data_IF_180360153606
#
_entry.id   IF_180360153606
#
_cell.length_a   1.000
_cell.length_b   1.000
_cell.length_c   1.000
_cell.angle_alpha   90.00
_cell.angle_beta   90.00
_cell.angle_gamma   90.00
#
_symmetry.space_group_name_H-M   'P 1'
#
loop_
_entity.id
_entity.type
_entity.pdbx_description
1 polymer ?
#
# COMPACT_ATOMS: atom_id res chain seq x y z
N UNK A 1 31.11 24.74 -1.99
CA UNK A 1 29.83 23.92 -1.63
C UNK A 1 28.43 25.52 -1.69
N UNK A 2 26.85 24.79 -2.03
CA UNK A 2 26.32 23.68 -2.10
C UNK A 2 25.61 23.15 -3.38
N UNK A 3 26.05 22.15 -2.92
CA UNK A 3 24.79 21.52 -4.41
C UNK A 3 23.79 20.35 -2.97
N UNK A 4 22.81 20.90 -3.41
CA UNK A 4 21.57 19.59 -2.84
C UNK A 4 20.43 20.26 -3.38
N UNK A 5 19.61 21.04 -4.11
CA UNK A 5 18.36 21.31 -4.41
C UNK A 5 17.60 20.63 -6.12
N UNK A 6 18.36 19.56 -6.47
CA UNK A 6 17.98 18.55 -7.09
C UNK A 6 16.53 17.92 -7.25
N UNK A 7 16.90 17.10 -6.43
CA UNK A 7 15.78 16.19 -5.91
C UNK A 7 14.17 16.45 -5.16
N UNK A 8 14.21 17.51 -4.95
CA UNK A 8 12.57 18.18 -4.75
C UNK A 8 11.96 18.80 -6.39
N UNK A 9 12.94 19.48 -6.79
CA UNK A 9 13.02 19.69 -7.91
C UNK A 9 12.77 18.56 -8.97
N UNK A 10 13.05 17.83 -9.27
CA UNK A 10 12.72 16.42 -9.88
C UNK A 10 11.60 15.53 -9.41
N UNK A 11 10.59 15.73 -8.12
CA UNK A 11 10.29 15.04 -7.46
C UNK A 11 8.49 15.83 -8.11
N UNK A 12 8.69 17.45 -7.73
CA UNK A 12 7.27 17.88 -8.37
C UNK A 12 7.32 17.94 -9.77
N UNK A 13 8.27 18.38 -10.24
CA UNK A 13 8.43 18.32 -12.23
C UNK A 13 8.00 16.63 -12.79
N UNK A 14 7.88 15.52 -11.63
CA UNK A 14 7.30 14.24 -12.30
C UNK A 14 5.91 14.34 -12.06
N UNK A 15 5.34 15.05 -10.79
CA UNK A 15 4.26 15.41 -10.45
C UNK A 15 3.50 15.86 -11.15
N UNK A 16 4.10 16.95 -11.64
CA UNK A 16 3.80 18.17 -12.67
C UNK A 16 3.28 17.49 -13.91
N UNK A 17 4.10 16.36 -14.61
CA UNK A 17 4.13 15.31 -16.13
C UNK A 17 3.21 14.96 -16.20
N UNK A 18 2.90 13.80 -14.81
CA UNK A 18 1.71 12.79 -14.64
C UNK A 18 0.44 13.84 -14.72
N UNK A 19 0.17 15.05 -14.06
CA UNK A 19 -1.27 16.04 -13.93
C UNK A 19 -1.09 16.35 -15.71
N UNK A 20 -0.21 16.72 -16.37
CA UNK A 20 0.06 17.26 -17.79
C UNK A 20 -0.64 15.91 -18.62
N UNK A 21 -0.36 14.98 -18.61
CA UNK A 21 -0.16 13.96 -19.88
C UNK A 21 -2.27 13.17 -19.37
N UNK A 22 -2.55 13.41 -17.92
CA UNK A 22 -3.71 13.37 -17.56
C UNK A 22 -4.94 14.33 -18.23
N UNK A 23 -4.18 15.71 -18.19
CA UNK A 23 -5.05 16.87 -19.14
C UNK A 23 -4.72 16.39 -20.37
N UNK A 24 -3.74 16.21 -21.41
CA UNK A 24 -4.15 16.03 -22.26
C UNK A 24 -4.80 14.81 -22.94
N UNK A 25 -5.23 13.99 -21.72
CA UNK A 25 -6.29 13.10 -21.94
C UNK A 25 -7.64 13.36 -22.09
N UNK A 26 -8.27 14.30 -21.46
CA UNK A 26 -9.28 14.87 -21.08
C UNK A 26 -9.84 15.91 -21.96
N UNK A 27 -8.23 16.20 -22.82
CA UNK A 27 -8.74 17.39 -23.98
C UNK A 27 -8.31 17.24 -25.42
N UNK A 28 -9.50 16.00 -25.86
CA UNK A 28 -9.13 15.02 -26.71
C UNK A 28 -10.47 16.19 -27.47
N UNK A 29 -10.99 16.84 -27.93
CA UNK A 29 -12.17 17.42 -28.27
C UNK A 29 -12.20 18.86 -28.91
N UNK A 30 -11.17 18.67 -30.11
CA UNK A 30 -11.22 19.93 -31.43
C UNK A 30 -10.95 19.27 -32.26
N UNK A 31 -12.15 18.86 -33.17
CA UNK A 31 -11.70 19.19 -34.50
C UNK A 31 -12.67 20.33 -34.59
N UNK A 32 -11.99 21.35 -34.87
CA UNK A 32 -12.35 22.50 -35.75
C UNK A 32 -12.10 22.41 -37.16
N UNK A 33 -13.07 22.68 -38.19
CA UNK A 33 -12.96 23.42 -39.60
C UNK A 33 -12.01 22.78 -40.19
N UNK A 34 -12.54 21.64 -41.50
CA UNK A 34 -12.26 21.88 -42.38
C UNK A 34 -13.19 21.91 -43.63
N UNK A 35 -13.83 22.83 -44.16
CA UNK A 35 -15.15 22.78 -45.01
C UNK A 35 -14.86 22.18 -46.50
N UNK A 36 -16.06 21.53 -46.78
CA UNK A 36 -16.43 21.99 -48.22
C UNK A 36 -16.14 20.34 -48.87
N UNK A 37 -16.56 19.36 -48.90
CA UNK A 37 -17.27 18.66 -49.54
C UNK A 37 -18.76 17.82 -49.54
N UNK A 38 -19.54 18.39 -50.56
CA UNK A 38 -20.58 17.25 -50.19
C UNK A 38 -20.57 16.32 -50.74
N UNK A 39 -21.41 15.09 -49.97
CA UNK A 39 -22.12 14.13 -50.80
C UNK A 39 -22.80 13.60 -49.29
N UNK A 40 -24.29 13.70 -49.60
CA UNK A 40 -25.18 12.92 -48.86
C UNK A 40 -24.89 11.39 -48.49
N UNK A 41 -25.81 10.97 -47.05
CA UNK A 41 -26.47 10.13 -47.58
C UNK A 41 -27.00 10.18 -45.63
N UNK A 42 -28.05 9.26 -45.42
CA UNK A 42 -29.44 9.30 -44.91
C UNK A 42 -29.07 8.76 -43.42
N UNK A 43 -29.41 9.66 -42.54
CA UNK A 43 -29.74 9.40 -41.16
C UNK A 43 -31.10 7.85 -41.22
N UNK A 44 -30.51 7.03 -40.25
CA UNK A 44 -31.40 5.65 -40.60
C UNK A 44 -31.92 5.52 -38.93
N UNK A 45 -32.43 5.44 -38.18
CA UNK A 45 -33.18 4.99 -36.67
C UNK A 45 -33.41 3.47 -37.77
N UNK A 46 -33.16 2.49 -37.30
CA UNK A 46 -33.96 1.36 -36.99
C UNK A 46 -33.78 0.41 -35.84
N UNK A 47 -34.82 0.48 -35.29
CA UNK A 47 -35.40 -0.77 -34.41
C UNK A 47 -35.95 -2.04 -34.86
N UNK A 48 -35.29 -2.86 -34.02
CA UNK A 48 -36.12 -4.36 -33.97
C UNK A 48 -35.87 -5.37 -35.28
N UNK A 49 -34.80 -6.51 -35.12
CA UNK A 49 -35.51 -7.64 -34.88
C UNK A 49 -34.30 -9.10 -34.87
N UNK A 50 -35.17 -10.32 -34.53
CA UNK A 50 -33.68 -11.04 -34.30
C UNK A 50 -33.40 -11.68 -35.07
N UNK A 51 -32.05 -12.86 -35.00
CA UNK A 51 -31.86 -13.81 -35.85
C UNK A 51 -30.32 -14.25 -35.74
N UNK A 52 -30.13 -15.54 -35.57
CA UNK A 52 -28.59 -16.03 -35.19
C UNK A 52 -28.02 -16.23 -35.91
N UNK A 53 -27.05 -15.74 -35.98
CA UNK A 53 -25.82 -15.74 -36.87
C UNK A 53 -24.60 -16.23 -36.67
N UNK A 54 -24.06 -17.40 -37.34
CA UNK A 54 -23.59 -18.70 -37.03
C UNK A 54 -22.51 -18.47 -36.77
N UNK A 55 -21.52 -19.49 -36.59
CA UNK A 55 -19.76 -19.28 -35.83
C UNK A 55 -18.67 -18.63 -36.72
N UNK A 56 -18.54 -17.27 -36.72
CA UNK A 56 -17.10 -16.85 -37.04
C UNK A 56 -16.33 -17.46 -36.92
N UNK A 57 -15.76 -17.89 -38.09
CA UNK A 57 -14.35 -18.76 -37.86
C UNK A 57 -13.13 -18.09 -37.14
N UNK A 58 -13.26 -17.90 -36.15
CA UNK A 58 -12.07 -17.41 -35.32
C UNK A 58 -10.87 -17.59 -35.87
N UNK A 59 -9.71 -17.32 -37.02
CA UNK A 59 -8.50 -17.16 -37.25
C UNK A 59 -7.84 -17.31 -35.84
N UNK A 60 -7.38 -18.22 -35.50
CA UNK A 60 -6.38 -19.00 -34.38
C UNK A 60 -5.01 -18.27 -35.05
N UNK A 61 -4.77 -16.66 -34.90
CA UNK A 61 -3.44 -16.50 -34.86
C UNK A 61 -2.76 -16.99 -33.74
N UNK A 62 -1.37 -17.86 -34.13
CA UNK A 62 -0.39 -18.59 -33.65
C UNK A 62 -0.34 -17.65 -32.34
N UNK A 63 -0.68 -18.31 -30.69
CA UNK A 63 -0.42 -17.56 -29.66
C UNK A 63 1.04 -17.94 -29.55
N UNK A 64 1.88 -16.87 -28.84
CA UNK A 64 3.43 -17.21 -28.90
C UNK A 64 3.40 -18.22 -27.82
N UNK A 65 4.42 -19.24 -27.09
CA UNK A 65 4.61 -19.99 -26.49
C UNK A 65 4.18 -19.51 -24.42
N UNK A 66 4.12 -18.11 -24.54
CA UNK A 66 3.33 -18.09 -22.83
C UNK A 66 2.20 -18.64 -22.43
N UNK A 67 1.38 -19.42 -23.01
CA UNK A 67 0.18 -19.70 -22.48
C UNK A 67 0.40 -20.61 -21.31
N UNK A 68 1.87 -21.23 -21.20
CA UNK A 68 2.28 -22.10 -20.58
C UNK A 68 2.72 -21.69 -18.91
N UNK A 69 2.83 -20.05 -19.25
CA UNK A 69 3.43 -19.18 -17.64
C UNK A 69 2.40 -18.49 -17.31
N UNK A 70 1.06 -19.19 -17.92
CA UNK A 70 -0.31 -18.35 -17.17
C UNK A 70 -0.93 -19.60 -16.66
N UNK A 71 -0.03 -20.49 -16.75
CA UNK A 71 -1.12 -22.10 -16.27
C UNK A 71 -0.49 -22.02 -14.73
N UNK A 72 -1.28 -21.96 -13.37
CA UNK A 72 -2.10 -21.88 -12.39
C UNK A 72 -0.70 -22.89 -11.70
N UNK A 73 -0.49 -24.26 -12.45
CA UNK A 73 0.75 -25.27 -12.02
C UNK A 73 2.00 -24.35 -12.11
N UNK A 74 2.59 -23.55 -13.25
CA UNK A 74 3.95 -23.21 -13.12
C UNK A 74 4.07 -21.75 -12.44
N UNK A 75 2.64 -21.19 -11.70
CA UNK A 75 2.65 -20.23 -10.92
C UNK A 75 3.28 -21.05 -9.32
N UNK A 76 2.73 -22.52 -8.82
CA UNK A 76 2.84 -23.13 -7.82
C UNK A 76 4.31 -23.65 -7.69
N UNK A 77 5.12 -24.07 -9.50
CA UNK A 77 6.33 -24.57 -9.36
C UNK A 77 7.21 -23.54 -9.74
N UNK A 78 6.82 -22.17 -9.65
CA UNK A 78 7.67 -20.74 -8.78
C UNK A 78 7.74 -20.46 -7.66
N UNK A 79 6.84 -20.59 -7.01
CA UNK A 79 6.40 -20.37 -5.48
C UNK A 79 7.16 -21.66 -5.01
N UNK A 80 7.10 -22.83 -5.41
CA UNK A 80 7.96 -23.91 -5.25
C UNK A 80 9.47 -23.60 -5.25
N UNK A 81 10.03 -23.17 -6.37
CA UNK A 81 11.71 -22.86 -6.48
C UNK A 81 11.78 -21.33 -5.48
N UNK A 82 10.83 -20.99 -5.23
CA UNK A 82 11.20 -19.31 -4.34
C UNK A 82 11.54 -20.12 -3.08
N UNK A 83 10.66 -21.39 -2.73
CA UNK A 83 10.83 -22.10 -1.16
C UNK A 83 12.31 -22.71 -0.98
N UNK A 84 12.90 -23.34 -2.10
CA UNK A 84 14.07 -23.86 -2.08
C UNK A 84 15.41 -22.97 -2.06
N UNK A 85 14.81 -21.73 -3.13
CA UNK A 85 15.73 -20.45 -2.65
C UNK A 85 16.08 -20.07 -1.29
N UNK A 86 14.56 -19.62 -0.57
CA UNK A 86 14.53 -18.94 0.42
C UNK A 86 15.40 -19.58 2.09
N UNK A 87 15.27 -21.03 1.26
CA UNK A 87 15.94 -22.43 2.40
C UNK A 87 17.36 -22.12 2.18
N UNK A 88 17.61 -22.18 1.47
CA UNK A 88 19.00 -21.99 1.05
C UNK A 88 19.89 -20.44 1.46
N UNK A 89 19.46 -19.42 1.51
CA UNK A 89 19.81 -18.39 1.79
C UNK A 89 19.55 -18.21 3.32
N UNK A 90 18.75 -18.85 4.23
CA UNK A 90 19.00 -19.24 5.59
C UNK A 90 20.43 -19.66 6.03
N UNK A 91 20.33 -18.83 7.36
CA UNK A 91 21.76 -18.96 8.08
C UNK A 91 21.86 -20.62 8.50
N UNK A 92 22.79 -21.56 7.59
CA UNK A 92 23.10 -22.55 8.61
C UNK A 92 25.20 -22.83 8.63
N UNK A 93 24.79 -24.12 9.11
CA UNK A 93 26.11 -24.20 10.08
C UNK A 93 27.23 -24.81 8.85
N UNK A 94 28.21 -24.48 8.21
CA UNK A 94 29.80 -25.43 7.41
C UNK A 94 29.58 -24.90 6.10
N UNK A 95 28.46 -24.46 5.55
CA UNK A 95 28.75 -24.35 3.98
C UNK A 95 27.91 -22.90 3.50
N UNK A 96 28.55 -21.74 2.61
CA UNK A 96 28.47 -20.60 2.61
C UNK A 96 27.62 -20.24 1.39
N UNK A 97 26.24 -21.11 0.84
CA UNK A 97 25.49 -21.10 -0.27
C UNK A 97 24.62 -19.49 0.03
N UNK A 98 24.30 -18.81 1.04
CA UNK A 98 23.43 -17.87 1.28
C UNK A 98 23.59 -17.05 0.29
N UNK A 99 24.37 -16.70 -0.84
CA UNK A 99 24.41 -16.11 -2.10
C UNK A 99 23.82 -16.56 -3.08
N UNK A 100 24.44 -17.57 -3.11
CA UNK A 100 23.36 -18.77 -4.18
C UNK A 100 21.72 -18.81 -3.57
N UNK A 101 21.61 -18.89 -2.70
CA UNK A 101 20.13 -19.02 -2.20
C UNK A 101 19.39 -17.71 -2.36
N UNK A 102 20.19 -16.64 -2.25
CA UNK A 102 19.22 -15.44 -2.49
C UNK A 102 19.09 -15.14 -4.12
N UNK A 103 20.03 -15.23 -4.67
CA UNK A 103 20.13 -15.12 -6.45
C UNK A 103 18.67 -16.37 -6.52
N UNK A 104 18.81 -17.88 -6.45
CA UNK A 104 17.66 -17.87 -6.73
C UNK A 104 16.13 -17.91 -6.03
N UNK A 105 16.46 -17.53 -4.61
CA UNK A 105 14.77 -16.69 -4.48
C UNK A 105 14.49 -14.99 -5.28
N UNK A 106 15.57 -14.44 -5.81
CA UNK A 106 15.49 -12.78 -5.98
C UNK A 106 15.04 -13.55 -7.54
N UNK A 107 15.80 -14.65 -8.39
CA UNK A 107 14.77 -14.90 -9.88
C UNK A 107 13.27 -15.68 -9.25
N UNK A 108 13.19 -16.06 -8.89
CA UNK A 108 11.92 -16.76 -8.45
C UNK A 108 11.04 -15.70 -8.39
N UNK A 109 11.17 -15.06 -6.86
CA UNK A 109 10.50 -13.23 -6.83
C UNK A 109 10.10 -12.63 -7.92
N UNK A 110 11.30 -12.21 -8.81
CA UNK A 110 11.25 -11.94 -10.07
C UNK A 110 10.34 -11.97 -11.23
N UNK A 111 10.42 -13.47 -11.38
CA UNK A 111 9.60 -14.61 -12.21
C UNK A 111 7.93 -14.41 -11.86
N UNK A 112 7.70 -14.20 -10.25
CA UNK A 112 6.11 -14.24 -9.88
C UNK A 112 6.27 -13.16 -10.50
N UNK A 113 6.70 -12.07 -10.23
CA UNK A 113 6.05 -10.16 -10.46
C UNK A 113 6.19 -10.50 -12.37
N UNK A 114 6.63 -10.83 -12.91
CA UNK A 114 6.74 -10.85 -14.30
C UNK A 114 5.55 -11.70 -15.18
N UNK A 115 5.42 -12.70 -14.39
CA UNK A 115 4.27 -13.44 -14.71
C UNK A 115 2.84 -12.93 -14.30
N UNK A 116 2.37 -12.44 -13.08
CA UNK A 116 1.39 -11.96 -13.07
C UNK A 116 1.51 -10.32 -13.61
N UNK A 117 2.75 -10.02 -14.24
CA UNK A 117 2.30 -8.42 -14.90
C UNK A 117 1.97 -8.81 -16.17
N UNK A 118 2.40 -9.83 -16.65
CA UNK A 118 2.15 -10.05 -18.27
C UNK A 118 0.61 -10.84 -18.32
N UNK A 119 0.04 -11.63 -17.01
CA UNK A 119 -0.99 -11.84 -16.80
C UNK A 119 -2.12 -10.48 -16.86
N UNK A 120 -1.72 -9.53 -15.65
CA UNK A 120 -2.70 -8.09 -15.23
C UNK A 120 -2.67 -7.53 -16.73
N UNK A 121 -1.87 -7.47 -17.70
CA UNK A 121 -1.50 -6.88 -19.03
C UNK A 121 -2.20 -7.38 -20.61
N UNK A 122 -2.87 -9.02 -20.40
CA UNK A 122 -4.14 -9.38 -20.88
C UNK A 122 -5.14 -9.30 -20.61
N UNK A 123 -5.12 -9.31 -18.80
CA UNK A 123 -6.91 -9.03 -19.13
C UNK A 123 -7.35 -7.11 -18.96
N UNK A 124 -6.59 -6.48 -18.58
CA UNK A 124 -6.61 -5.25 -18.72
C UNK A 124 -6.09 -5.02 -19.91
N UNK A 125 -6.62 -3.27 -20.80
CA UNK A 125 -6.15 -3.65 -22.13
C UNK A 125 -4.77 -2.85 -22.49
N UNK A 126 -4.36 -1.93 -23.19
CA UNK A 126 -2.96 -1.46 -24.17
C UNK A 126 -2.45 -0.74 -22.49
N UNK A 127 -2.94 -0.24 -21.82
CA UNK A 127 -2.81 0.90 -20.49
C UNK A 127 -2.29 -0.14 -19.20
N UNK A 128 -2.34 -1.38 -19.33
CA UNK A 128 -2.50 -2.09 -17.84
C UNK A 128 -1.35 -2.47 -17.44
N UNK A 129 -0.27 -2.15 -18.08
CA UNK A 129 1.22 -2.74 -17.67
C UNK A 129 1.55 -1.75 -16.30
N UNK A 130 2.28 -2.29 -14.98
CA UNK A 130 2.61 -1.27 -14.36
C UNK A 130 3.55 -0.16 -14.72
N UNK A 131 3.66 0.89 -14.14
CA UNK A 131 4.91 1.37 -14.43
C UNK A 131 6.24 0.86 -14.35
N UNK A 132 6.78 1.63 -14.45
CA UNK A 132 8.90 1.09 -13.96
C UNK A 132 8.96 1.07 -12.62
N UNK A 133 8.30 2.15 -12.07
CA UNK A 133 8.58 2.38 -10.15
C UNK A 133 8.60 1.81 -9.60
N UNK A 134 6.75 0.60 -10.22
CA UNK A 134 6.43 -0.24 -9.72
C UNK A 134 7.21 -1.53 -8.94
N UNK A 135 8.16 -2.02 -10.28
CA UNK A 135 8.51 -2.83 -10.64
C UNK A 135 10.50 -2.53 -9.71
N UNK A 136 10.61 -1.01 -9.74
CA UNK A 136 12.15 -1.00 -9.04
C UNK A 136 11.59 -1.03 -7.23
N UNK A 137 10.60 -0.48 -6.76
CA UNK A 137 9.94 -0.68 -5.39
C UNK A 137 9.55 -1.76 -4.98
N UNK A 138 8.97 -2.70 -5.67
CA UNK A 138 8.63 -4.27 -5.53
C UNK A 138 9.83 -5.26 -5.58
N UNK A 139 11.01 -4.74 -6.44
CA UNK A 139 12.37 -5.33 -6.25
C UNK A 139 12.98 -5.05 -4.84
N UNK A 140 13.25 -3.64 -4.80
CA UNK A 140 13.64 -3.40 -3.31
C UNK A 140 12.92 -4.05 -1.91
N UNK A 141 11.78 -3.92 -1.98
CA UNK A 141 10.68 -4.47 -1.04
C UNK A 141 11.24 -6.07 -0.20
N UNK A 142 11.24 -6.65 -2.03
CA UNK A 142 11.69 -8.50 -1.84
C UNK A 142 12.81 -8.68 -1.46
N UNK A 143 13.82 -7.83 -1.72
CA UNK A 143 15.28 -8.27 -1.86
C UNK A 143 15.76 -7.72 -0.47
N UNK A 144 14.85 -6.63 0.21
CA UNK A 144 14.97 -6.13 1.62
C UNK A 144 14.50 -7.20 2.46
N UNK A 145 13.14 -7.34 1.95
CA UNK A 145 12.64 -8.48 3.34
C UNK A 145 13.50 -9.72 3.52
N UNK A 146 13.81 -10.53 1.97
CA UNK A 146 15.24 -11.19 1.88
C UNK A 146 16.18 -11.19 3.13
N UNK A 147 16.60 -9.98 2.75
CA UNK A 147 17.73 -9.55 3.84
C UNK A 147 17.30 -9.61 5.06
N UNK A 148 16.57 -8.98 5.38
CA UNK A 148 15.90 -9.24 6.77
C UNK A 148 15.92 -10.80 8.00
N UNK A 149 15.67 -11.65 7.39
CA UNK A 149 15.41 -13.01 7.31
C UNK A 149 16.55 -14.14 7.29
N UNK A 150 17.85 -13.31 6.75
CA UNK A 150 19.08 -14.43 6.17
C UNK A 150 20.12 -13.50 6.62
N UNK A 151 20.02 -12.18 7.28
CA UNK A 151 20.87 -11.57 7.89
C UNK A 151 21.63 -12.06 9.10
N UNK A 152 22.53 -12.53 9.86
CA UNK A 152 23.09 -12.99 11.27
C UNK A 152 22.85 -11.64 12.40
N UNK A 153 23.34 -10.57 11.87
CA UNK A 153 22.89 -9.69 12.93
C UNK A 153 21.64 -8.80 12.91
N UNK A 154 21.32 -8.58 14.18
CA UNK A 154 20.10 -7.89 14.55
C UNK A 154 20.14 -6.69 13.86
N UNK A 155 21.09 -5.89 14.25
CA UNK A 155 20.99 -4.74 14.00
C UNK A 155 20.64 -4.31 12.45
N UNK A 156 21.50 -4.95 11.62
CA UNK A 156 21.46 -5.01 9.85
C UNK A 156 20.16 -5.16 9.53
N UNK A 157 19.71 -6.44 10.11
CA UNK A 157 18.26 -7.46 9.67
C UNK A 157 17.31 -6.10 9.92
N UNK A 158 17.04 -5.28 11.05
CA UNK A 158 16.47 -4.17 11.85
C UNK A 158 16.30 -3.02 10.35
N UNK A 159 17.88 -2.80 9.98
CA UNK A 159 18.26 -1.90 9.02
C UNK A 159 17.47 -2.24 7.15
N UNK A 160 17.60 -3.56 7.05
CA UNK A 160 16.92 -3.75 5.76
C UNK A 160 15.41 -3.94 6.16
N UNK A 161 15.01 -4.16 7.22
CA UNK A 161 13.16 -4.12 7.61
C UNK A 161 12.54 -2.12 7.22
N UNK A 162 13.65 -1.57 8.05
CA UNK A 162 13.22 -0.20 7.10
C UNK A 162 13.09 0.20 5.82
N UNK A 163 13.97 -0.44 5.29
CA UNK A 163 14.34 -0.53 3.87
C UNK A 163 13.20 -0.74 3.19
N UNK A 164 12.72 -2.31 3.78
CA UNK A 164 11.44 -3.03 3.03
C UNK A 164 10.27 -2.28 3.36
N UNK A 165 9.73 -1.36 4.21
CA UNK A 165 8.62 -0.55 4.72
C UNK A 165 8.70 1.02 4.18
N UNK A 166 10.14 1.69 3.71
CA UNK A 166 10.22 2.32 2.52
C UNK A 166 9.43 1.99 1.50
N UNK A 167 10.29 1.14 0.99
CA UNK A 167 9.69 0.47 -0.80
C UNK A 167 8.23 0.33 -0.74
N UNK A 168 7.99 -0.12 0.54
CA UNK A 168 6.24 -0.36 0.52
C UNK A 168 5.49 1.12 0.84
N UNK A 169 5.79 1.95 1.26
CA UNK A 169 5.06 2.86 1.38
C UNK A 169 5.84 3.79 -0.66
N UNK A 170 6.44 3.76 -0.58
CA UNK A 170 6.49 3.89 -1.96
C UNK A 170 5.80 3.39 -3.21
N UNK A 171 5.04 2.18 -2.74
CA UNK A 171 4.51 1.26 -3.84
C UNK A 171 2.88 1.53 -3.20
N UNK A 172 2.57 2.21 -1.82
CA UNK A 172 1.40 3.31 -1.70
C UNK A 172 1.28 4.61 -2.50
N UNK A 173 2.18 5.04 -2.57
CA UNK A 173 2.38 6.31 -3.19
C UNK A 173 1.91 6.37 -4.69
N UNK A 174 2.46 4.84 -5.19
CA UNK A 174 2.12 4.79 -7.00
C UNK A 174 0.90 4.42 -6.61
N UNK A 175 -0.30 3.86 -6.10
CA UNK A 175 -1.53 4.12 -6.07
C UNK A 175 -2.09 4.72 -4.85
N UNK A 176 -1.52 6.23 -5.40
CA UNK A 176 -2.29 7.23 -4.90
C UNK A 176 -2.81 7.27 -3.36
N UNK A 177 -2.75 6.37 -2.54
CA UNK A 177 -2.46 6.27 -1.17
C UNK A 177 -1.60 7.29 -0.43
N UNK A 178 -1.24 8.29 -0.07
CA UNK A 178 -0.88 9.17 0.23
C UNK A 178 -0.53 9.08 1.52
N UNK A 179 -1.90 9.61 2.01
CA UNK A 179 -2.14 9.37 3.61
C UNK A 179 -1.78 8.03 4.29
N UNK A 180 -1.76 6.53 3.78
CA UNK A 180 -1.41 5.81 3.99
C UNK A 180 0.48 5.25 4.27
N UNK A 181 0.74 6.12 2.83
CA UNK A 181 2.27 5.92 2.52
C UNK A 181 2.95 6.82 3.89
N UNK A 182 2.58 8.00 4.30
CA UNK A 182 3.09 8.61 5.13
C UNK A 182 2.94 8.21 6.47
N UNK A 183 1.46 7.83 6.90
CA UNK A 183 1.57 6.55 8.21
C UNK A 183 2.57 5.85 8.07
N UNK A 184 2.67 5.09 7.10
CA UNK A 184 3.78 3.98 7.12
C UNK A 184 4.81 4.37 7.62
N UNK A 185 5.18 5.34 7.05
CA UNK A 185 7.01 6.02 7.42
C UNK A 185 6.69 6.46 8.39
N UNK A 186 5.77 7.38 9.17
CA UNK A 186 5.71 7.97 10.45
C UNK A 186 5.14 6.40 11.79
N UNK A 187 4.74 5.90 11.49
CA UNK A 187 4.45 4.67 12.47
C UNK A 187 5.20 3.49 12.82
N UNK A 188 5.73 2.62 11.11
CA UNK A 188 6.64 1.97 11.38
C UNK A 188 8.04 1.74 11.02
N UNK A 189 8.30 3.16 10.06
CA UNK A 189 9.77 3.19 9.92
C UNK A 189 10.32 3.99 10.60
N UNK A 190 9.26 4.44 11.26
CA UNK A 190 10.00 6.03 12.61
C UNK A 190 9.26 5.05 13.64
N UNK A 191 8.12 5.29 14.40
CA UNK A 191 8.33 5.10 15.78
C UNK A 191 8.56 3.70 16.06
N UNK A 192 8.02 2.66 15.41
CA UNK A 192 7.89 1.43 15.44
C UNK A 192 9.38 0.56 15.66
N UNK A 193 9.98 0.60 14.24
CA UNK A 193 11.21 0.59 14.35
C UNK A 193 12.07 0.66 14.87
N UNK A 194 12.37 2.27 14.90
CA UNK A 194 13.55 2.84 15.16
C UNK A 194 13.48 2.09 16.96
N UNK A 195 12.12 2.17 17.80
CA UNK A 195 12.39 2.10 19.12
C UNK A 195 12.76 0.58 19.00
N UNK A 196 12.19 -0.40 18.29
CA UNK A 196 12.63 -2.06 18.31
C UNK A 196 14.20 -1.73 18.23
N UNK A 197 14.91 -0.95 17.33
CA UNK A 197 16.21 -1.14 16.74
C UNK A 197 17.08 -0.83 18.30
N UNK A 198 16.41 0.10 18.91
CA UNK A 198 17.19 0.74 20.34
C UNK A 198 16.84 -0.80 21.24
N UNK A 199 15.79 -1.16 21.65
CA UNK A 199 15.44 -2.17 21.99
C UNK A 199 16.59 -3.34 21.91
N UNK A 200 16.73 -3.75 20.61
CA UNK A 200 17.91 -4.83 20.38
C UNK A 200 19.58 -4.41 20.45
N UNK A 201 19.43 -3.17 20.32
CA UNK A 201 20.67 -2.37 20.77
C UNK A 201 21.14 -2.53 21.96
N UNK A 202 20.18 -2.04 22.55
CA UNK A 202 20.23 -2.28 24.43
C UNK A 202 20.22 -3.18 25.02
N UNK A 203 19.64 -4.78 24.44
CA UNK A 203 20.02 -5.66 24.58
C UNK A 203 21.34 -6.74 24.11
N UNK A 204 22.06 -6.35 23.53
CA UNK A 204 23.10 -6.83 22.56
C UNK A 204 24.55 -6.35 23.64
N UNK A 205 24.34 -5.44 24.80
CA UNK A 205 25.69 -5.74 25.09
C UNK A 205 25.49 -6.28 26.91
N UNK A 206 26.28 -6.81 27.62
CA UNK A 206 27.99 -6.93 27.92
C UNK A 206 28.92 -8.30 26.93
N UNK A 207 29.93 -8.02 26.43
CA UNK A 207 31.13 -9.40 26.31
C UNK A 207 31.11 -9.55 27.40
N UNK A 208 30.88 -11.26 28.15
CA UNK A 208 31.11 -11.36 29.27
C UNK A 208 33.16 -11.25 29.36
N UNK A 209 33.20 -10.45 29.91
CA UNK A 209 35.20 -10.49 29.74
C UNK A 209 35.68 -11.97 28.99
N UNK A 210 36.55 -12.49 28.27
CA UNK A 210 36.77 -14.32 28.12
C UNK A 210 36.13 -14.62 26.52
N UNK A 211 34.95 -13.97 25.62
CA UNK A 211 34.37 -14.37 24.73
C UNK A 211 33.87 -13.86 23.59
N UNK A 212 35.20 -13.28 23.17
CA UNK A 212 35.33 -12.12 22.28
C UNK A 212 34.66 -12.06 20.69
N UNK A 213 33.95 -13.15 20.89
CA UNK A 213 33.40 -12.92 19.66
C UNK A 213 32.21 -14.45 19.22
N UNK A 214 31.20 -14.53 20.33
CA UNK A 214 30.33 -15.52 20.18
C UNK A 214 28.79 -14.68 19.96
N UNK A 215 28.49 -14.37 18.85
CA UNK A 215 27.32 -14.34 18.78
C UNK A 215 26.46 -15.09 19.46
N UNK A 216 24.93 -14.95 19.75
CA UNK A 216 24.19 -16.17 20.45
C UNK A 216 23.90 -17.17 19.24
N UNK A 217 23.71 -18.17 19.73
CA UNK A 217 23.85 -19.31 18.78
C UNK A 217 22.74 -19.46 18.29
N UNK A 218 21.50 -18.62 18.64
CA UNK A 218 20.42 -18.64 18.10
C UNK A 218 20.21 -17.79 17.24
N UNK A 219 21.40 -16.72 17.06
CA UNK A 219 21.08 -15.76 15.96
C UNK A 219 21.59 -16.09 14.77
N UNK A 220 22.75 -17.34 14.90
CA UNK A 220 23.77 -18.08 13.48
C UNK A 220 23.11 -18.83 13.06
N UNK A 221 22.58 -19.68 13.76
CA UNK A 221 21.84 -20.72 12.86
C UNK A 221 20.40 -21.15 13.05
N UNK A 222 19.33 -21.32 12.07
CA UNK A 222 18.35 -21.56 11.91
C UNK A 222 18.25 -22.80 12.82
N UNK A 223 17.11 -22.50 13.39
CA UNK A 223 17.07 -24.00 14.37
C UNK A 223 16.15 -25.33 13.03
N UNK A 224 15.19 -25.04 12.24
CA UNK A 224 14.25 -25.90 11.59
C UNK A 224 14.42 -25.32 10.47
N UNK A 225 14.97 -24.65 9.71
CA UNK A 225 15.07 -23.95 8.21
C UNK A 225 13.64 -24.79 7.35
N UNK A 226 13.96 -26.37 7.18
CA UNK A 226 13.06 -26.79 6.01
C UNK A 226 11.66 -26.72 6.57
N UNK A 227 11.26 -26.96 7.39
CA UNK A 227 9.82 -26.64 8.36
C UNK A 227 9.11 -25.30 8.12
N UNK A 228 9.84 -24.52 8.63
CA UNK A 228 9.73 -22.92 8.43
C UNK A 228 9.33 -23.02 6.58
N UNK A 229 10.26 -22.93 5.89
CA UNK A 229 9.99 -22.36 4.61
C UNK A 229 8.81 -22.84 4.02
N UNK A 230 9.02 -24.48 4.03
CA UNK A 230 7.29 -24.99 3.57
C UNK A 230 6.30 -24.58 4.64
N UNK A 231 6.14 -24.33 5.53
CA UNK A 231 4.80 -23.81 5.78
C UNK A 231 4.59 -22.64 4.89
N UNK A 232 5.42 -21.62 5.15
CA UNK A 232 5.46 -20.42 4.57
C UNK A 232 4.74 -20.45 3.03
N UNK A 233 5.62 -21.19 2.62
CA UNK A 233 5.39 -21.24 1.08
C UNK A 233 4.25 -22.07 0.70
N UNK A 234 3.39 -22.83 1.56
CA UNK A 234 2.32 -23.44 1.50
C UNK A 234 1.11 -22.32 1.90
N UNK A 235 1.35 -21.74 3.02
CA UNK A 235 0.55 -20.61 3.02
C UNK A 235 0.40 -19.40 1.79
N UNK A 236 1.63 -19.08 1.63
CA UNK A 236 1.80 -18.13 0.27
C UNK A 236 1.28 -18.97 -0.83
N UNK A 237 1.09 -20.20 -1.33
CA UNK A 237 0.51 -21.22 -2.25
C UNK A 237 -0.97 -20.73 -1.95
N UNK A 238 -1.13 -21.16 -0.95
CA UNK A 238 -2.61 -20.78 -0.52
C UNK A 238 -3.70 -19.78 -0.56
N UNK A 239 -2.79 -18.77 -0.23
CA UNK A 239 -3.10 -17.09 -0.51
C UNK A 239 -3.37 -16.91 -2.08
N UNK A 240 -2.47 -17.21 -2.35
CA UNK A 240 -2.21 -17.14 -4.16
C UNK A 240 -3.25 -17.51 -4.60
N UNK A 241 -3.42 -19.47 -4.71
CA UNK A 241 -4.77 -19.47 -5.16
C UNK A 241 -6.42 -19.10 -4.64
N UNK A 242 -6.49 -18.56 -3.71
CA UNK A 242 -7.79 -17.91 -3.10
C UNK A 242 -7.85 -16.62 -3.61
N UNK A 243 -6.56 -15.97 -4.02
CA UNK A 243 -6.87 -14.83 -4.45
C UNK A 243 -6.95 -14.71 -5.78
N UNK A 244 -6.01 -15.80 -6.71
CA UNK A 244 -6.29 -16.17 -8.27
C UNK A 244 -7.51 -16.21 -8.58
N UNK A 245 -8.30 -17.67 -7.73
CA UNK A 245 -9.96 -17.84 -7.92
C UNK A 245 -10.58 -17.23 -7.84
N UNK A 246 -10.61 -16.29 -6.89
CA UNK A 246 -12.05 -15.58 -6.42
C UNK A 246 -12.23 -14.01 -7.41
N UNK A 247 -11.57 -13.82 -7.66
CA UNK A 247 -11.79 -12.38 -8.94
C UNK A 247 -12.83 -12.62 -10.28
N UNK A 248 -13.61 -13.66 -10.02
CA UNK A 248 -14.47 -13.59 -11.29
C UNK A 248 -16.14 -13.37 -11.40
N UNK A 249 -16.25 -13.22 -9.66
CA UNK A 249 -17.81 -12.68 -8.78
C UNK A 249 -17.85 -11.62 -8.08
N UNK A 250 -17.60 -10.57 -8.36
CA UNK A 250 -17.76 -9.04 -7.99
C UNK A 250 -18.74 -8.82 -8.91
N UNK A 251 -20.21 -8.23 -8.49
CA UNK A 251 -20.75 -7.43 -9.16
C UNK A 251 -20.31 -6.13 -9.64
N UNK A 252 -20.33 -5.50 -10.60
CA UNK A 252 -20.30 -4.57 -10.78
C UNK A 252 -20.35 -3.31 -10.12
N UNK A 253 -19.72 -2.79 -9.25
CA UNK A 253 -20.41 -1.44 -7.96
C UNK A 253 -20.98 -1.05 -8.95
N UNK A 254 -22.59 -0.57 -8.39
CA UNK A 254 -23.29 0.29 -8.62
C UNK A 254 -22.94 1.76 -8.72
N UNK A 255 -23.47 2.02 -9.67
CA UNK A 255 -22.97 3.87 -10.42
C UNK A 255 -22.75 4.77 -9.77
N UNK A 256 -22.55 4.99 -8.62
CA UNK A 256 -22.59 5.96 -7.50
C UNK A 256 -21.31 5.83 -7.10
N UNK A 257 -20.34 6.70 -7.80
CA UNK A 257 -18.85 6.73 -7.17
C UNK A 257 -18.91 7.50 -5.34
N UNK A 258 -18.44 6.52 -4.47
CA UNK A 258 -18.54 6.52 -3.16
C UNK A 258 -17.92 8.03 -2.91
N UNK A 259 -17.19 8.59 -3.29
CA UNK A 259 -16.63 9.87 -3.71
C UNK A 259 -17.96 11.42 -3.83
N UNK A 260 -18.53 10.62 -4.88
CA UNK A 260 -19.82 11.80 -5.06
C UNK A 260 -20.34 12.02 -3.89
N UNK A 261 -20.91 10.92 -3.73
CA UNK A 261 -21.85 10.48 -2.19
C UNK A 261 -21.26 11.51 -1.02
N UNK A 262 -20.15 11.04 -1.03
CA UNK A 262 -19.17 11.88 0.33
C UNK A 262 -19.27 13.22 0.26
N UNK A 263 -18.82 13.68 -1.04
CA UNK A 263 -19.07 14.98 -1.55
C UNK A 263 -20.25 16.15 -1.30
N UNK A 264 -21.48 14.97 -1.46
CA UNK A 264 -23.01 16.04 -1.00
C UNK A 264 -22.70 16.45 0.37
N UNK A 265 -22.04 15.55 1.25
CA UNK A 265 -22.39 15.81 2.33
C UNK A 265 -20.90 16.68 3.10
N UNK A 266 -20.75 17.21 2.31
CA UNK A 266 -19.91 18.95 2.24
C UNK A 266 -20.58 19.81 1.81
N UNK A 267 -21.02 20.29 2.11
CA UNK A 267 -22.07 21.39 1.48
C UNK A 267 -21.20 22.57 1.59
N UNK A 268 -20.85 23.33 2.81
CA UNK A 268 -19.44 24.17 3.00
C UNK A 268 -18.32 24.12 1.80
N UNK A 269 -17.80 23.18 1.43
CA UNK A 269 -16.77 23.02 0.44
C UNK A 269 -17.04 22.89 -0.95
N UNK A 270 -18.74 22.71 -0.96
CA UNK A 270 -19.24 22.65 -2.23
C UNK A 270 -19.49 24.70 -2.49
N UNK A 271 -19.86 25.25 -1.32
CA UNK A 271 -20.12 26.33 -1.75
C UNK A 271 -19.25 26.92 -1.64
N UNK A 272 -18.01 27.30 -0.55
CA UNK A 272 -16.54 27.79 -0.70
C UNK A 272 -15.94 27.68 -2.23
N UNK A 273 -15.91 26.18 -2.98
CA UNK A 273 -15.10 26.19 -4.35
C UNK A 273 -16.31 26.73 -5.29
N UNK A 274 -17.29 27.10 -5.34
CA UNK A 274 -18.48 27.58 -6.10
C UNK A 274 -18.21 29.58 -5.68
N UNK A 275 -18.15 29.77 -4.75
CA UNK A 275 -17.40 31.34 -4.07
C UNK A 275 -15.99 31.79 -4.65
N UNK A 276 -14.96 30.57 -4.76
CA UNK A 276 -13.59 30.83 -5.19
C UNK A 276 -13.88 30.76 -6.52
N UNK A 277 -14.59 30.27 -7.47
CA UNK A 277 -14.98 30.79 -8.86
C UNK A 277 -15.55 31.05 -9.45
N UNK A 278 -16.32 32.18 -8.43
CA UNK A 278 -17.06 33.48 -8.81
C UNK A 278 -18.38 33.20 -9.19
N UNK A 279 -19.08 32.01 -9.07
CA UNK A 279 -20.30 31.30 -9.52
C UNK A 279 -21.08 31.66 -8.21
N UNK A 280 -21.09 31.78 -6.80
CA UNK A 280 -21.57 32.17 -5.88
C UNK A 280 -21.03 33.62 -5.72
N UNK A 281 -22.63 34.97 -6.10
CA UNK A 281 -21.89 35.73 -5.16
C UNK A 281 -22.93 36.13 -3.81
N UNK A 282 -22.58 37.39 -3.42
CA UNK A 282 -22.70 37.58 -1.95
C UNK A 282 -24.33 37.72 -1.46
N UNK A 283 -24.13 36.54 -0.57
CA UNK A 283 -25.46 36.18 0.03
C UNK A 283 -26.43 34.34 -0.45
N UNK A 284 -25.66 34.53 -1.81
CA UNK A 284 -26.32 33.06 -2.12
C UNK A 284 -25.67 32.14 -1.87
N UNK A 285 -26.52 30.55 -2.05
CA UNK A 285 -26.19 29.61 -0.82
C UNK A 285 -26.61 28.47 -1.93
N UNK A 286 -26.47 26.97 -1.44
CA UNK A 286 -27.26 26.00 -2.30
C UNK A 286 -28.19 25.70 -2.01
N UNK A 287 -28.89 25.15 -3.45
CA UNK A 287 -30.38 24.77 -3.20
C UNK A 287 -30.25 23.54 -2.49
N UNK A 288 -31.10 23.31 -1.75
CA UNK A 288 -31.72 22.56 -0.65
C UNK A 288 -32.75 21.57 -1.48
N UNK A 289 -32.51 20.00 -1.47
CA UNK A 289 -33.66 19.33 -1.26
C UNK A 289 -34.69 19.86 -0.07
N UNK A 290 -35.90 18.97 -0.05
CA UNK A 290 -36.82 18.81 1.13
C UNK A 290 -36.13 17.87 2.01
N UNK A 291 -35.21 17.11 1.80
CA UNK A 291 -34.30 16.41 3.25
C UNK A 291 -33.19 17.32 3.77
N UNK A 292 -32.61 18.63 3.06
CA UNK A 292 -31.65 19.53 3.40
C UNK A 292 -30.31 18.93 2.61
N UNK A 293 -30.77 17.91 2.03
CA UNK A 293 -29.29 17.88 0.77
C UNK A 293 -28.84 18.63 -0.18
N UNK A 294 -27.78 18.81 -0.43
CA UNK A 294 -27.93 19.61 -1.64
C UNK A 294 -28.30 19.23 -2.70
N UNK A 295 -28.91 19.70 -3.88
CA UNK A 295 -28.87 19.14 -5.18
C UNK A 295 -28.29 19.22 -6.01
N UNK A 296 -27.40 18.36 -6.28
CA UNK A 296 -26.74 17.73 -6.98
C UNK A 296 -26.71 16.78 -8.23
N UNK A 297 -26.92 17.86 -9.72
CA UNK A 297 -26.79 16.82 -11.07
C UNK A 297 -25.11 16.27 -11.18
N UNK A 298 -24.68 14.88 -10.77
CA UNK A 298 -23.48 14.54 -11.14
C UNK A 298 -23.28 13.90 -12.47
N UNK A 299 -24.56 13.61 -13.21
CA UNK A 299 -23.75 13.29 -14.82
C UNK A 299 -24.04 14.90 -15.39
N UNK A 300 -24.38 15.79 -15.35
CA UNK A 300 -24.14 16.90 -16.12
C UNK A 300 -22.95 17.94 -15.76
N UNK A 301 -22.79 17.55 -14.55
CA UNK A 301 -21.78 18.20 -13.44
C UNK A 301 -22.38 19.55 -13.23
N UNK A 302 -23.69 19.82 -12.68
CA UNK A 302 -24.32 20.88 -12.34
C UNK A 302 -24.45 21.07 -10.86
N UNK A 303 -24.58 22.00 -10.42
CA UNK A 303 -25.34 22.26 -8.92
C UNK A 303 -26.12 23.63 -8.89
N UNK A 304 -27.55 23.40 -7.95
CA UNK A 304 -28.79 24.35 -8.13
C UNK A 304 -27.91 25.10 -7.09
N UNK A 305 -27.93 26.23 -7.21
CA UNK A 305 -27.63 27.62 -6.36
C UNK A 305 -29.05 28.41 -6.37
N UNK A 306 -28.99 28.99 -5.27
CA UNK A 306 -30.30 30.00 -4.76
C UNK A 306 -29.94 31.30 -4.71
N UNK A 307 -29.89 32.14 -5.29
CA UNK A 307 -29.43 33.55 -5.11
C UNK A 307 -30.51 34.31 -4.06
N UNK A 308 -29.39 35.19 -3.75
CA UNK A 308 -30.15 36.56 -2.76
C UNK A 308 -31.53 36.87 -2.99
N UNK A 309 -32.15 36.46 -4.17
CA UNK A 309 -33.85 37.18 -5.02
C UNK A 309 -34.29 36.03 -4.51
N UNK A 310 -33.73 34.80 -4.31
CA UNK A 310 -34.50 33.40 -3.81
C UNK A 310 -35.08 32.74 -5.45
N UNK A 311 -34.11 32.88 -6.05
CA UNK A 311 -34.22 32.63 -7.86
C UNK A 311 -33.12 31.63 -7.59
N UNK A 312 -33.07 30.05 -8.24
CA UNK A 312 -33.10 28.97 -8.38
C UNK A 312 -32.51 28.92 -9.87
N UNK A 313 -30.81 28.57 -9.95
CA UNK A 313 -29.93 28.68 -11.16
C UNK A 313 -29.16 27.97 -11.10
N UNK A 314 -28.91 26.79 -12.63
CA UNK A 314 -27.95 25.68 -12.30
C UNK A 314 -26.32 26.71 -12.62
N UNK A 315 -25.46 26.00 -11.72
CA UNK A 315 -23.85 26.48 -11.87
C UNK A 315 -23.29 25.58 -12.26
N UNK A 316 -22.46 25.33 -13.53
CA UNK A 316 -21.27 24.64 -13.45
C UNK A 316 -20.65 23.90 -12.56
N UNK A 317 -20.55 23.13 -11.99
CA UNK A 317 -19.17 22.93 -10.85
C UNK A 317 -17.89 22.90 -11.36
N UNK A 318 -17.26 23.71 -9.99
CA UNK A 318 -15.80 24.04 -10.55
C UNK A 318 -14.90 22.42 -10.77
N UNK A 319 -13.84 23.14 -12.00
CA UNK A 319 -13.15 22.44 -12.01
C UNK A 319 -12.23 21.76 -10.69
N UNK A 320 -11.85 20.37 -10.55
CA UNK A 320 -10.91 20.32 -8.77
C UNK A 320 -11.76 20.30 -7.95
N UNK A 321 -12.82 20.17 -7.92
CA UNK A 321 -14.17 19.91 -6.61
C UNK A 321 -13.18 18.14 -6.34
N UNK A 322 -12.82 17.91 -5.88
CA UNK A 322 -12.54 16.28 -5.50
C UNK A 322 -12.07 16.48 -3.81
N UNK A 323 -12.92 15.29 -3.26
CA UNK A 323 -11.69 15.10 -1.81
C UNK A 323 -10.84 14.47 -1.89
N UNK A 324 -9.68 15.29 -1.03
CA UNK A 324 -8.50 14.55 -0.55
C UNK A 324 -8.13 13.64 -0.18
N UNK A 325 -7.54 12.72 0.11
CA UNK A 325 -7.41 11.17 0.41
C UNK A 325 -7.54 11.10 1.92
N UNK A 326 -6.91 12.27 2.21
CA UNK A 326 -7.27 12.46 3.88
C UNK A 326 -8.31 13.33 4.53
N UNK A 327 -8.50 14.03 3.39
CA UNK A 327 -10.73 14.51 4.15
C UNK A 327 -10.92 12.88 3.66
N UNK A 328 -10.96 12.24 2.87
CA UNK A 328 -11.92 11.19 2.51
C UNK A 328 -11.99 9.69 3.77
N UNK A 329 -10.54 9.82 4.34
CA UNK A 329 -9.88 8.86 5.08
C UNK A 329 -10.79 9.67 6.51
N UNK A 330 -10.24 10.99 6.66
CA UNK A 330 -11.27 11.48 7.92
C UNK A 330 -12.81 11.22 8.35
N UNK A 331 -13.72 11.32 6.94
CA UNK A 331 -14.92 11.25 6.77
C UNK A 331 -15.33 9.80 7.25
N UNK A 332 -14.75 8.94 6.32
CA UNK A 332 -14.77 7.46 6.64
C UNK A 332 -14.96 7.01 7.80
N UNK A 333 -13.13 7.63 8.71
CA UNK A 333 -13.23 6.93 10.03
C UNK A 333 -14.34 7.72 10.94
N UNK A 334 -14.76 8.60 10.70
CA UNK A 334 -16.01 9.17 11.99
C UNK A 334 -17.10 9.05 11.43
N UNK A 335 -17.86 8.84 10.13
CA UNK A 335 -19.01 8.39 10.42
C UNK A 335 -19.41 6.54 9.87
N UNK A 336 -18.20 6.03 9.62
CA UNK A 336 -18.99 5.00 9.01
C UNK A 336 -18.06 3.99 9.95
N UNK A 337 -16.82 4.30 10.70
CA UNK A 337 -15.95 3.68 11.97
C UNK A 337 -16.04 4.19 13.05
N UNK A 338 -16.83 5.12 13.80
CA UNK A 338 -16.79 5.46 15.37
C UNK A 338 -16.30 4.66 16.26
N UNK A 339 -17.18 3.54 16.46
CA UNK A 339 -16.66 2.30 17.43
C UNK A 339 -14.99 2.15 17.50
N UNK A 340 -14.53 1.94 16.31
CA UNK A 340 -13.21 1.64 16.27
C UNK A 340 -12.23 2.46 16.51
N UNK A 341 -12.39 3.80 16.38
CA UNK A 341 -11.57 5.13 16.86
C UNK A 341 -11.88 4.90 18.77
N UNK A 342 -12.51 4.90 19.00
CA UNK A 342 -12.83 4.39 20.61
C UNK A 342 -12.01 3.13 21.01
N UNK A 343 -12.36 2.20 20.86
CA UNK A 343 -11.88 1.14 20.90
C UNK A 343 -10.01 1.07 20.43
N UNK A 344 -10.00 1.53 19.50
CA UNK A 344 -8.27 2.03 19.58
C UNK A 344 -7.82 2.88 20.22
N UNK A 345 -8.34 3.84 20.55
CA UNK A 345 -8.20 4.67 22.02
C UNK A 345 -7.61 3.95 23.42
N UNK A 346 -8.61 3.22 23.73
CA UNK A 346 -8.85 2.62 24.92
C UNK A 346 -7.42 1.34 24.76
N UNK A 347 -7.09 0.85 23.54
CA UNK A 347 -6.36 0.04 23.97
C UNK A 347 -4.97 0.05 23.44
N UNK A 348 -4.31 1.48 23.15
CA UNK A 348 -3.58 2.19 23.15
C UNK A 348 -3.46 3.19 25.01
N UNK A 349 -4.36 3.14 25.48
CA UNK A 349 -4.40 3.65 26.70
C UNK A 349 -4.00 2.47 27.75
N UNK A 350 -4.41 1.27 27.53
CA UNK A 350 -3.61 0.13 27.90
C UNK A 350 -2.85 -0.55 27.57
N UNK A 351 -2.10 -0.56 26.31
CA UNK A 351 -0.77 -0.75 26.12
C UNK A 351 0.19 0.14 27.03
N UNK A 352 0.08 1.45 26.78
CA UNK A 352 0.89 2.22 27.89
C UNK A 352 0.66 2.21 29.12
N UNK A 353 -0.11 1.67 29.99
CA UNK A 353 -0.36 1.70 31.18
C UNK A 353 0.59 0.14 31.75
N UNK A 354 0.02 -1.02 30.37
CA UNK A 354 1.19 -2.30 30.68
C UNK A 354 1.78 -2.45 31.02
N UNK A 355 2.71 -1.60 29.31
CA UNK A 355 4.15 -0.95 29.93
C UNK A 355 5.13 -0.52 30.73
N UNK A 356 4.23 0.55 31.08
CA UNK A 356 4.76 1.10 32.57
C UNK A 356 4.65 0.49 33.70
N UNK A 357 3.77 -0.46 33.83
CA UNK A 357 3.56 -1.23 35.10
C UNK A 357 4.96 -2.50 35.12
N UNK A 358 4.59 -3.01 33.41
CA UNK A 358 5.48 -3.92 33.39
C UNK A 358 7.32 -3.71 34.23
N UNK A 359 7.42 -2.13 33.58
CA UNK A 359 8.82 -1.17 33.69
C UNK A 359 8.99 -1.18 35.10
N UNK A 360 8.23 -0.81 35.71
CA UNK A 360 8.34 -0.71 37.24
C UNK A 360 8.57 -2.27 37.82
N UNK A 361 7.71 -3.18 37.75
CA UNK A 361 7.78 -4.24 38.32
C UNK A 361 9.13 -4.95 38.33
N UNK A 362 10.03 -5.21 36.92
CA UNK A 362 11.41 -5.38 36.70
C UNK A 362 12.20 -4.51 38.00
N UNK A 363 11.82 -3.29 38.13
CA UNK A 363 12.89 -2.45 38.78
C UNK A 363 13.23 -3.15 40.41
N UNK A 364 11.50 -3.14 40.83
CA UNK A 364 11.26 -4.05 42.07
C UNK A 364 11.89 -5.43 42.48
N UNK A 365 12.20 -6.39 41.11
CA UNK A 365 12.43 -7.68 41.59
C UNK A 365 13.74 -7.33 41.65
N UNK A 366 14.62 -6.99 40.52
CA UNK A 366 16.14 -6.26 40.57
C UNK A 366 16.36 -6.09 41.79
N UNK A 367 15.66 -5.03 42.30
CA UNK A 367 16.46 -4.50 44.39
C UNK A 367 16.06 -5.53 45.01
N UNK A 368 15.65 -6.25 45.15
CA UNK A 368 15.00 -7.47 46.01
C UNK A 368 16.31 -8.61 46.15
N UNK A 369 16.27 -8.85 44.55
CA UNK A 369 17.42 -10.10 44.52
C UNK A 369 18.84 -9.63 45.04
N UNK A 370 19.23 -8.29 44.48
CA UNK A 370 20.27 -7.04 45.35
C UNK A 370 20.43 -7.06 46.74
N UNK A 371 19.12 -7.10 47.71
CA UNK A 371 18.71 -7.25 48.89
C UNK A 371 19.25 -8.08 49.18
N UNK A 372 18.96 -9.10 48.62
CA UNK A 372 18.66 -10.93 49.03
C UNK A 372 20.55 -11.19 48.94
N UNK A 373 21.09 -11.42 47.89
CA UNK A 373 22.76 -11.42 47.63
C UNK A 373 23.07 -10.35 49.16
N UNK A 374 22.96 -9.21 49.33
CA UNK A 374 23.81 -8.50 50.15
C UNK A 374 23.64 -9.29 51.87
N UNK A 375 22.28 -9.81 51.93
CA UNK A 375 22.02 -10.24 53.12
C UNK A 375 23.27 -11.57 53.45
N UNK A 376 23.29 -11.83 52.32
CA UNK A 376 23.63 -13.75 52.03
C UNK A 376 25.23 -13.28 52.07
N UNK A 377 25.64 -12.29 51.82
CA UNK A 377 27.04 -11.80 52.01
C UNK A 377 27.57 -11.15 53.48
N UNK A 378 26.73 -10.74 53.64
CA UNK A 378 26.75 -10.58 55.24
C UNK A 378 27.01 -12.10 56.30
N UNK A 379 26.08 -12.81 56.41
CA UNK A 379 25.56 -14.16 56.99
C UNK A 379 27.11 -14.90 56.55
N UNK A 380 27.82 -15.16 55.74
CA UNK A 380 29.00 -15.88 55.00
C UNK A 380 30.50 -15.09 55.67
N UNK A 381 30.13 -13.70 55.63
CA UNK A 381 31.22 -12.63 56.57
C UNK A 381 31.43 -12.86 57.82
N UNK A 382 30.14 -13.18 58.08
CA UNK A 382 30.10 -13.32 59.84
C UNK A 382 30.45 -14.62 60.41
N UNK A 383 30.98 -15.58 59.37
CA UNK A 383 31.09 -17.05 59.95
C UNK A 383 32.49 -17.34 59.40
N UNK A 384 32.90 -16.38 59.61
CA UNK A 384 34.39 -16.49 59.17
C UNK A 384 35.66 -15.79 59.75
N UNK A 385 35.09 -15.17 61.00
CA UNK A 385 35.70 -14.75 62.28
C UNK A 385 35.24 -15.84 63.79
#
# INVERSE_FOLDING_TARGET
MPRNCTLVHSFFFFQRHVRATEQLRSGGGRRAALRGLKVGVRVSILTASGGPVGPSLRSRRPTPPVDLLTNPIVLYLVIALGAVGVCMALPRRGVSPQLVGGIIAAVAGGLIVLVLSLRAARQGGPDAAPNLFFYVFAAVALGAALRVITHPRPVYAALYFILTVLASAGLFLLLSAEFMAFALIIIYAGAIIITYLFVIMLATQAPEAGKEHLLAEYDTVSREPIAATTAGFVVLGVLTAMLLGGGAQLPPAPAADPSQTRLAQLPRKIEQSLRDAGCLKGGGALARSSLGDPVINWSDRTVQIEGPDGSRTWAPMPDGLELSNVEGLGFSLLEDHPGSIEIAGVILLMAMLGAVVLSRKQVEHDEELKRRRAHQLADAGGAVR
#
